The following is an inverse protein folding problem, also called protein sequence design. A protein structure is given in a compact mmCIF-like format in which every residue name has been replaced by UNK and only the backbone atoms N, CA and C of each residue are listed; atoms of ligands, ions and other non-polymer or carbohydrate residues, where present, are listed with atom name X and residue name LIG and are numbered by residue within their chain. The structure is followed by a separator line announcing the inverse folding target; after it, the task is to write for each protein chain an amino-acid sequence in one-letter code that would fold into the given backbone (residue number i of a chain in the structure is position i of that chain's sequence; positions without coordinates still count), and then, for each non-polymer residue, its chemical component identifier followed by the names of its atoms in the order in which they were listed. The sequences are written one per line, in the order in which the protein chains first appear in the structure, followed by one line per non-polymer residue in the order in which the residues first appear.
data_IF_870022426047
#
_entry.id   IF_870022426047
#
_cell.length_a   1.000
_cell.length_b   1.000
_cell.length_c   1.000
_cell.angle_alpha   90.00
_cell.angle_beta   90.00
_cell.angle_gamma   90.00
#
_symmetry.space_group_name_H-M   'P 1'
#
loop_
_entity.id
_entity.type
_entity.pdbx_description
1 polymer ?
#
# COMPACT_ATOMS: atom_id res chain seq x y z
N UNK A 1 4.45 -2.49 28.30
CA UNK A 1 4.32 -4.00 28.11
C UNK A 1 3.34 -4.03 27.21
N UNK A 2 2.03 -3.65 27.90
CA UNK A 2 0.32 -4.16 27.48
C UNK A 2 0.20 -3.40 25.65
N UNK A 3 0.81 -2.26 25.72
CA UNK A 3 0.92 -1.95 24.18
C UNK A 3 1.43 -2.40 23.16
N UNK A 4 2.66 -3.37 23.23
CA UNK A 4 3.41 -4.59 22.65
C UNK A 4 2.82 -5.34 22.52
N UNK A 5 2.05 -6.04 23.48
CA UNK A 5 1.11 -7.09 23.22
C UNK A 5 0.56 -7.05 22.33
N UNK A 6 -0.91 -5.97 22.60
CA UNK A 6 -1.67 -5.50 22.07
C UNK A 6 -1.18 -5.48 20.08
N UNK A 7 -0.29 -4.99 19.86
CA UNK A 7 0.02 -4.49 18.61
C UNK A 7 0.54 -6.01 18.06
N UNK A 8 1.44 -6.64 18.73
CA UNK A 8 1.84 -8.41 18.29
C UNK A 8 0.66 -8.85 17.98
N UNK A 9 -0.45 -9.10 18.52
CA UNK A 9 -1.82 -9.75 18.29
C UNK A 9 -2.79 -8.93 16.96
N UNK A 10 -2.90 -7.93 16.54
CA UNK A 10 -2.94 -7.56 15.74
C UNK A 10 -2.14 -7.44 14.97
N UNK A 11 -0.72 -8.00 14.81
CA UNK A 11 0.22 -8.23 13.60
C UNK A 11 -0.25 -9.32 12.82
N UNK A 12 -0.08 -10.93 14.44
CA UNK A 12 -0.15 -11.56 13.67
C UNK A 12 -1.60 -12.07 12.78
N UNK A 13 -2.78 -11.42 13.35
CA UNK A 13 -4.08 -11.53 12.44
C UNK A 13 -4.01 -10.55 11.24
N UNK A 14 -3.28 -9.62 10.92
CA UNK A 14 -3.03 -8.70 9.56
C UNK A 14 -2.06 -9.82 8.82
N UNK A 15 -1.51 -10.41 9.41
CA UNK A 15 -0.74 -11.22 8.38
C UNK A 15 -1.81 -12.32 7.83
N UNK A 16 -2.28 -12.95 8.74
CA UNK A 16 -3.40 -14.07 8.53
C UNK A 16 -4.31 -13.55 7.68
N UNK A 17 -5.18 -12.73 7.77
CA UNK A 17 -5.99 -12.08 6.88
C UNK A 17 -5.43 -11.68 5.72
N UNK A 18 -3.98 -10.89 5.41
CA UNK A 18 -3.57 -10.70 4.32
C UNK A 18 -3.54 -12.31 3.25
N UNK A 19 -2.99 -12.92 4.10
CA UNK A 19 -2.53 -14.03 2.91
C UNK A 19 -4.06 -15.02 2.69
N UNK A 20 -4.71 -15.19 3.87
CA UNK A 20 -6.32 -15.34 3.55
C UNK A 20 -7.12 -14.88 2.00
N UNK A 21 -7.29 -13.64 2.67
CA UNK A 21 -7.73 -13.21 1.21
C UNK A 21 -7.09 -12.68 0.33
N UNK A 22 -5.50 -13.09 0.07
CA UNK A 22 -4.64 -13.27 -0.95
C UNK A 22 -4.85 -14.67 -1.94
N UNK A 23 -5.54 -15.22 -1.07
CA UNK A 23 -5.67 -16.94 -1.63
C UNK A 23 -6.72 -16.59 -2.18
N UNK A 24 -7.83 -15.67 -1.74
CA UNK A 24 -8.84 -15.65 -2.59
C UNK A 24 -8.81 -15.19 -3.62
N UNK A 25 -8.15 -14.05 -3.57
CA UNK A 25 -8.09 -12.92 -4.59
C UNK A 25 -7.31 -14.33 -6.22
N UNK A 26 -6.50 -14.57 -5.50
CA UNK A 26 -5.85 -15.32 -6.07
C UNK A 26 -6.44 -16.76 -6.90
N UNK A 27 -7.18 -17.17 -6.42
CA UNK A 27 -8.52 -18.15 -6.93
C UNK A 27 -9.26 -16.93 -7.88
N UNK A 28 -9.37 -16.03 -7.65
CA UNK A 28 -10.50 -15.28 -8.43
C UNK A 28 -9.21 -15.27 -9.96
N UNK A 29 -8.07 -14.46 -9.60
CA UNK A 29 -6.98 -13.86 -10.61
C UNK A 29 -6.83 -15.19 -11.35
N UNK A 30 -7.22 -16.50 -10.88
CA UNK A 30 -6.72 -17.64 -12.02
C UNK A 30 -8.19 -18.03 -12.89
N UNK A 31 -9.60 -17.42 -12.94
CA UNK A 31 -10.48 -17.77 -13.22
C UNK A 31 -10.89 -16.54 -14.04
N UNK A 32 -10.14 -15.18 -13.64
CA UNK A 32 -10.78 -13.99 -14.18
C UNK A 32 -11.89 -13.51 -15.80
N UNK A 33 -10.99 -14.50 -16.54
CA UNK A 33 -12.09 -14.44 -17.60
C UNK A 33 -13.60 -14.53 -17.63
N UNK A 34 -14.05 -15.06 -16.29
CA UNK A 34 -15.75 -15.32 -15.82
C UNK A 34 -15.79 -14.31 -14.96
N UNK A 35 -14.97 -13.14 -14.48
CA UNK A 35 -15.66 -12.23 -13.65
C UNK A 35 -16.44 -11.34 -14.34
N UNK A 36 -17.30 -11.43 -13.07
CA UNK A 36 -18.37 -10.11 -13.70
C UNK A 36 -17.95 -8.87 -13.07
N UNK A 37 -17.47 -7.51 -14.20
CA UNK A 37 -17.15 -6.39 -13.61
C UNK A 37 -18.09 -5.09 -13.74
N UNK A 38 -18.00 -4.88 -13.38
CA UNK A 38 -18.28 -3.60 -13.38
C UNK A 38 -17.76 -2.21 -12.96
N UNK A 39 -18.20 -1.24 -13.66
CA UNK A 39 -17.65 0.31 -13.97
C UNK A 39 -18.54 1.32 -13.66
N UNK A 40 -17.65 1.40 -12.08
CA UNK A 40 -18.19 2.83 -11.34
C UNK A 40 -18.51 3.97 -11.85
N UNK A 41 -17.59 5.08 -12.15
CA UNK A 41 -17.45 6.42 -12.82
C UNK A 41 -16.76 6.30 -13.81
N UNK A 42 -15.46 5.65 -14.45
CA UNK A 42 -14.97 5.61 -15.22
C UNK A 42 -14.00 4.68 -15.79
N UNK A 43 -13.99 4.52 -17.06
CA UNK A 43 -13.79 3.16 -17.61
C UNK A 43 -12.26 2.33 -16.87
N UNK A 44 -11.43 3.25 -16.00
CA UNK A 44 -10.55 3.08 -15.38
C UNK A 44 -10.76 2.43 -13.84
N UNK A 45 -11.95 2.91 -13.46
CA UNK A 45 -12.11 2.31 -12.27
C UNK A 45 -13.47 1.01 -12.09
N UNK A 46 -12.59 0.04 -11.87
CA UNK A 46 -12.85 -1.31 -11.89
C UNK A 46 -13.25 -2.00 -10.56
N UNK A 47 -14.32 -2.39 -10.46
CA UNK A 47 -14.92 -3.14 -9.08
C UNK A 47 -15.38 -4.71 -9.75
N UNK A 48 -14.90 -5.68 -9.09
CA UNK A 48 -14.87 -6.59 -9.31
C UNK A 48 -14.96 -7.38 -8.18
N UNK A 49 -16.31 -8.57 -8.88
CA UNK A 49 -16.71 -9.64 -7.22
C UNK A 49 -15.84 -9.89 -5.99
N UNK A 50 -14.63 -10.15 -6.49
CA UNK A 50 -13.21 -10.52 -5.83
C UNK A 50 -12.72 -9.71 -5.07
N UNK A 51 -12.93 -7.80 -5.37
CA UNK A 51 -12.26 -6.92 -4.11
C UNK A 51 -13.45 -7.12 -3.09
N UNK A 52 -14.83 -6.99 -3.50
CA UNK A 52 -15.69 -7.08 -1.97
C UNK A 52 -16.00 -8.53 -1.30
N UNK A 53 -15.13 -9.28 -2.18
CA UNK A 53 -15.54 -10.65 -0.95
C UNK A 53 -14.50 -10.99 -0.69
N UNK A 54 -13.30 -10.64 -1.02
CA UNK A 54 -11.46 -10.20 -0.02
C UNK A 54 -11.99 -9.32 1.50
N UNK A 55 -12.41 -8.53 0.65
CA UNK A 55 -12.49 -7.47 2.11
C UNK A 55 -13.75 -7.79 3.03
N UNK A 56 -14.47 -8.29 2.52
CA UNK A 56 -15.98 -8.86 3.45
C UNK A 56 -15.25 -10.34 4.24
N UNK A 57 -14.20 -10.84 3.53
CA UNK A 57 -13.40 -12.44 4.54
C UNK A 57 -12.64 -11.27 5.64
N UNK A 58 -11.93 -10.53 4.72
CA UNK A 58 -11.13 -9.82 6.15
C UNK A 58 -11.60 -8.73 6.96
N UNK A 59 -12.55 -7.57 6.82
CA UNK A 59 -13.56 -7.23 7.94
C UNK A 59 -13.96 -8.49 9.02
N UNK A 60 -14.65 -9.66 8.45
CA UNK A 60 -15.30 -9.89 9.44
C UNK A 60 -14.63 -11.14 10.44
N UNK A 61 -13.38 -11.69 9.81
CA UNK A 61 -12.20 -11.59 10.79
C UNK A 61 -11.64 -11.02 11.70
N UNK A 62 -11.79 -9.63 11.23
CA UNK A 62 -10.92 -8.78 12.43
C UNK A 62 -12.07 -8.28 13.27
N UNK A 63 -13.67 -8.05 13.12
CA UNK A 63 -14.37 -7.68 13.85
C UNK A 63 -14.69 -9.27 14.82
N UNK A 64 -14.51 -10.54 13.73
CA UNK A 64 -14.28 -11.51 15.50
C UNK A 64 -13.69 -11.42 16.48
N UNK A 65 -12.26 -10.86 15.77
CA UNK A 65 -11.20 -11.12 16.89
C UNK A 65 -10.84 -9.65 17.24
N UNK A 66 -11.69 -8.26 17.42
CA UNK A 66 -11.14 -7.42 17.41
C UNK A 66 -12.24 -6.50 17.35
N UNK A 67 -13.62 -6.69 18.08
CA UNK A 67 -14.78 -5.67 17.65
C UNK A 67 -14.58 -4.24 17.69
N UNK A 68 -13.99 -3.84 18.65
CA UNK A 68 -13.78 -2.47 19.07
C UNK A 68 -13.02 -1.80 18.13
N UNK A 69 -12.31 -2.57 17.41
CA UNK A 69 -11.04 -1.79 16.49
C UNK A 69 -12.37 -0.92 15.20
N UNK A 70 -11.72 0.70 15.10
CA UNK A 70 -12.18 1.10 13.27
C UNK A 70 -11.55 -0.02 12.40
N UNK A 71 -12.21 0.29 11.05
CA UNK A 71 -12.37 -0.02 9.72
C UNK A 71 -12.37 0.88 9.02
N UNK A 72 -11.63 1.16 7.60
CA UNK A 72 -12.09 1.45 6.82
C UNK A 72 -10.84 0.30 5.69
N UNK A 73 -11.98 0.41 5.01
CA UNK A 73 -12.08 -0.31 3.25
C UNK A 73 -12.04 0.52 2.13
N UNK A 74 -11.38 -0.27 1.11
CA UNK A 74 -11.93 1.18 -0.06
C UNK A 74 -13.52 0.87 -0.64
N UNK A 75 -14.20 -0.59 -0.36
CA UNK A 75 -15.23 -0.49 -0.95
C UNK A 75 -16.36 -0.39 0.48
N UNK A 76 -16.26 -0.60 1.18
CA UNK A 76 -17.09 -0.26 2.84
C UNK A 76 -16.96 0.99 2.96
N UNK A 77 -15.72 1.20 2.90
CA UNK A 77 -15.52 3.07 3.60
C UNK A 77 -15.45 2.90 5.26
N UNK A 78 -15.60 3.82 5.57
CA UNK A 78 -15.14 4.10 7.27
C UNK A 78 -15.68 3.60 8.25
N UNK A 79 -15.54 2.81 9.39
CA UNK A 79 -16.56 2.51 10.08
C UNK A 79 -15.67 2.81 11.49
N UNK A 80 -15.99 3.58 12.32
CA UNK A 80 -15.67 4.03 13.36
C UNK A 80 -15.62 2.98 14.73
N UNK A 81 -14.54 2.70 15.40
CA UNK A 81 -14.18 2.40 16.20
C UNK A 81 -14.47 2.84 17.94
N UNK A 82 -14.73 2.05 18.81
CA UNK A 82 -14.55 2.54 20.27
C UNK A 82 -12.82 2.77 20.83
N UNK A 83 -11.83 1.59 19.98
CA UNK A 83 -10.49 1.72 20.56
C UNK A 83 -9.75 2.92 19.84
N UNK A 84 -8.44 2.92 19.85
CA UNK A 84 -7.40 3.60 19.51
C UNK A 84 -6.69 2.79 17.92
N UNK A 85 -7.66 1.67 17.91
CA UNK A 85 -6.96 1.10 16.35
C UNK A 85 -7.63 1.31 15.48
N UNK A 86 -7.38 1.61 14.63
CA UNK A 86 -8.57 1.15 13.09
C UNK A 86 -7.20 0.53 12.09
N UNK A 87 -8.24 -0.39 11.11
CA UNK A 87 -7.41 -1.13 10.12
C UNK A 87 -7.82 -0.31 9.23
N UNK A 88 -7.18 -0.63 8.20
CA UNK A 88 -7.31 0.33 6.83
C UNK A 88 -7.02 -0.81 5.83
N UNK A 89 -7.71 -1.21 4.89
CA UNK A 89 -7.71 -2.39 3.75
C UNK A 89 -8.31 -1.59 2.49
N UNK A 90 -7.25 -2.32 1.64
CA UNK A 90 -7.08 -2.48 0.22
C UNK A 90 -7.27 -4.47 0.00
N UNK A 91 -8.77 -4.93 -0.30
CA UNK A 91 -8.67 -6.02 -0.64
C UNK A 91 -7.95 -6.30 -1.94
N UNK A 92 -7.59 -5.73 -3.08
CA UNK A 92 -6.74 -6.29 -4.28
C UNK A 92 -6.66 -4.69 -4.85
N UNK A 93 -5.30 -4.00 -3.90
CA UNK A 93 -4.80 -2.91 -4.72
C UNK A 93 -3.52 -3.62 -6.13
N UNK A 94 -4.42 -3.02 -7.02
CA UNK A 94 -3.88 -3.02 -8.54
C UNK A 94 -5.10 -3.78 -9.33
N UNK A 95 -6.17 -3.25 -8.96
CA UNK A 95 -7.27 -4.03 -9.92
C UNK A 95 -7.70 -4.13 -10.87
N UNK A 96 -6.62 -2.81 -11.89
CA UNK A 96 -6.52 -2.65 -13.30
C UNK A 96 -5.55 -4.11 -13.91
N UNK A 97 -4.43 -3.87 -13.19
CA UNK A 97 -3.32 -5.36 -13.22
C UNK A 97 -3.59 -6.58 -13.14
N UNK A 98 -4.80 -6.54 -11.98
CA UNK A 98 -5.48 -7.99 -11.52
C UNK A 98 -6.65 -8.30 -12.78
N UNK A 99 -7.32 -7.29 -13.51
CA UNK A 99 -8.66 -7.69 -14.27
C UNK A 99 -7.59 -8.18 -15.81
N UNK A 100 -6.44 -7.61 -16.09
CA UNK A 100 -5.44 -8.04 -17.41
C UNK A 100 -4.95 -9.19 -17.01
N UNK A 101 -4.64 -9.99 -16.35
CA UNK A 101 -3.90 -10.92 -15.67
C UNK A 101 -2.47 -11.00 -15.53
N UNK A 102 -2.38 -9.26 -15.04
CA UNK A 102 -0.77 -9.00 -14.95
C UNK A 102 -0.29 -9.38 -13.47
N UNK A 103 0.84 -9.81 -13.17
CA UNK A 103 1.29 -10.70 -11.90
C UNK A 103 1.21 -9.29 -10.75
N UNK A 104 1.15 -8.27 -11.28
CA UNK A 104 1.35 -7.10 -9.95
C UNK A 104 -0.13 -6.62 -9.04
N UNK A 105 -0.29 -6.79 -8.35
CA UNK A 105 -1.39 -6.82 -7.64
C UNK A 105 -1.05 -7.19 -6.02
N UNK A 106 -1.57 -6.90 -4.97
CA UNK A 106 -1.40 -7.51 -3.91
C UNK A 106 -2.52 -7.22 -2.86
N UNK A 107 -2.75 -7.96 -1.39
CA UNK A 107 -3.51 -7.46 -0.79
C UNK A 107 -2.46 -6.65 0.69
N UNK A 108 -3.52 -5.41 0.91
CA UNK A 108 -2.76 -4.71 1.71
C UNK A 108 -3.79 -4.11 3.49
N UNK A 109 -2.86 -4.40 3.86
CA UNK A 109 -3.79 -4.34 5.64
C UNK A 109 -2.40 -3.16 6.55
N UNK A 110 -3.23 -1.91 6.79
CA UNK A 110 -2.34 -1.54 7.79
C UNK A 110 -3.21 -1.54 8.60
N UNK A 111 -2.93 -1.63 9.88
CA UNK A 111 -3.40 -0.88 11.69
C UNK A 111 -2.26 0.51 11.91
N UNK A 112 -3.62 1.60 12.12
CA UNK A 112 -3.07 2.50 13.23
C UNK A 112 -3.66 2.30 14.47
N UNK A 113 -2.61 3.20 14.97
CA UNK A 113 -3.36 3.12 16.58
C UNK A 113 -3.13 5.01 16.76
N UNK A 114 -4.23 5.58 17.05
CA UNK A 114 -4.67 7.16 16.56
C UNK A 114 -4.28 7.76 15.43
N UNK A 115 -3.63 8.25 14.75
CA UNK A 115 -2.99 8.58 13.57
C UNK A 115 -1.28 7.85 13.00
N UNK A 116 -0.91 7.00 13.91
CA UNK A 116 0.67 6.52 13.42
C UNK A 116 0.23 5.35 12.69
N UNK A 117 0.71 4.89 11.69
CA UNK A 117 0.42 3.33 11.43
C UNK A 117 1.89 2.05 12.20
N UNK A 118 1.41 1.85 12.93
CA UNK A 118 1.76 0.73 13.66
C UNK A 118 1.75 -0.33 13.01
N UNK A 119 1.31 -0.81 12.39
CA UNK A 119 1.51 -2.62 11.69
C UNK A 119 1.16 -1.95 9.62
N UNK A 120 1.97 -2.93 9.02
CA UNK A 120 2.07 -2.90 7.75
C UNK A 120 1.80 -4.15 6.93
N UNK A 121 1.29 -5.04 6.70
CA UNK A 121 1.12 -6.38 5.90
C UNK A 121 0.70 -6.06 4.38
N UNK A 122 1.47 -6.35 3.42
CA UNK A 122 1.52 -6.21 1.96
C UNK A 122 1.60 -7.59 1.91
N UNK A 123 1.11 -8.64 0.86
CA UNK A 123 0.79 -9.94 0.25
C UNK A 123 0.69 -9.89 -1.21
N UNK A 124 1.63 -10.23 -1.74
CA UNK A 124 1.19 -10.16 -3.27
C UNK A 124 1.74 -11.96 -3.50
N UNK A 125 0.53 -12.19 -3.74
CA UNK A 125 0.23 -13.90 -3.75
C UNK A 125 1.03 -14.68 -5.12
N UNK A 126 0.59 -13.73 -6.55
CA UNK A 126 1.45 -13.94 -7.67
C UNK A 126 3.01 -14.44 -7.38
N UNK A 127 3.71 -13.25 -6.64
CA UNK A 127 5.12 -13.53 -6.69
C UNK A 127 5.51 -14.44 -5.50
N UNK A 128 4.33 -15.00 -4.46
CA UNK A 128 4.47 -15.16 -3.05
C UNK A 128 5.04 -14.62 -2.02
N UNK A 129 5.24 -13.69 -2.06
CA UNK A 129 5.63 -12.54 -1.20
C UNK A 129 4.87 -11.92 -0.24
N UNK A 130 5.22 -11.86 1.41
CA UNK A 130 4.87 -11.52 2.08
C UNK A 130 5.54 -10.30 3.13
N UNK A 131 4.83 -9.20 3.00
CA UNK A 131 5.68 -7.83 3.31
C UNK A 131 5.10 -7.67 4.94
N UNK A 132 5.78 -7.44 5.94
CA UNK A 132 5.74 -7.51 6.95
C UNK A 132 6.41 -6.65 8.26
N UNK A 133 5.82 -5.41 8.48
CA UNK A 133 6.51 -4.43 9.75
C UNK A 133 5.49 -4.46 10.87
N UNK A 134 5.80 -3.97 11.70
CA UNK A 134 5.68 -3.61 13.12
C UNK A 134 6.44 -2.33 13.80
N UNK A 135 5.73 -1.60 14.34
CA UNK A 135 6.48 -0.12 15.04
C UNK A 135 7.58 -1.10 15.99
N UNK A 136 9.09 -0.24 15.46
CA UNK A 136 9.75 -1.14 16.55
C UNK A 136 10.62 -2.23 15.94
N UNK A 137 10.03 -2.90 14.67
CA UNK A 137 10.30 -4.31 14.94
C UNK A 137 10.88 -4.28 13.73
N UNK A 138 11.21 -3.62 12.84
CA UNK A 138 11.61 -3.51 11.47
C UNK A 138 10.94 -4.65 10.67
N UNK A 139 11.20 -4.27 9.32
CA UNK A 139 10.53 -4.71 8.31
C UNK A 139 10.87 -6.11 7.68
N UNK A 140 10.36 -6.70 7.31
CA UNK A 140 10.36 -8.15 6.43
C UNK A 140 9.72 -8.87 5.57
N UNK A 141 10.48 -9.06 4.33
CA UNK A 141 10.06 -10.01 3.33
C UNK A 141 10.12 -11.98 3.43
N UNK A 142 9.40 -12.19 3.80
CA UNK A 142 8.71 -14.11 4.07
C UNK A 142 9.85 -13.92 5.17
N UNK A 143 10.15 -13.36 6.05
CA UNK A 143 10.94 -13.45 7.57
C UNK A 143 11.90 -13.14 7.31
N UNK A 144 12.63 -12.68 6.03
CA UNK A 144 14.08 -12.18 5.83
C UNK A 144 14.12 -10.21 6.03
N UNK A 145 14.86 -9.96 6.91
CA UNK A 145 14.76 -8.66 7.19
C UNK A 145 15.19 -7.61 6.21
N UNK A 146 14.30 -6.70 5.89
CA UNK A 146 14.54 -5.39 4.87
C UNK A 146 15.53 -4.51 5.71
N UNK A 147 16.13 -3.62 4.89
CA UNK A 147 16.75 -2.68 5.12
C UNK A 147 16.96 -1.72 3.31
N UNK A 148 16.41 -0.38 3.62
CA UNK A 148 16.87 0.35 2.29
C UNK A 148 18.21 0.77 2.35
N UNK A 149 18.96 0.49 1.03
CA UNK A 149 20.71 1.13 1.02
C UNK A 149 20.12 2.65 0.53
N UNK A 150 20.92 3.30 2.08
CA UNK A 150 21.19 4.82 1.78
C UNK A 150 22.06 5.26 0.90
N UNK A 151 22.82 4.34 0.03
CA UNK A 151 23.37 4.92 -1.17
C UNK A 151 22.61 4.79 -2.31
N UNK A 152 21.98 4.83 -2.29
CA UNK A 152 21.40 4.20 -3.90
C UNK A 152 20.03 5.62 -3.86
N UNK A 153 20.62 6.14 -5.44
CA UNK A 153 20.08 7.85 -5.40
C UNK A 153 19.35 7.42 -6.82
N UNK A 154 18.87 8.42 -7.38
CA UNK A 154 17.90 8.29 -8.81
C UNK A 154 19.41 7.62 -10.17
N UNK A 155 19.99 8.14 -9.94
CA UNK A 155 20.99 8.32 -11.11
C UNK A 155 21.75 6.71 -11.15
N UNK A 156 21.33 5.64 -9.95
CA UNK A 156 21.66 4.61 -10.05
C UNK A 156 20.81 3.41 -9.32
N UNK A 157 20.01 3.86 -9.51
CA UNK A 157 18.47 2.83 -9.16
C UNK A 157 16.94 3.66 -9.82
N UNK A 158 16.55 2.74 -9.92
CA UNK A 158 14.97 3.07 -10.31
C UNK A 158 14.07 3.50 -9.37
N UNK A 159 12.99 4.37 -9.73
CA UNK A 159 12.08 4.85 -9.32
C UNK A 159 10.79 4.65 -9.43
N UNK A 160 10.19 4.52 -8.33
CA UNK A 160 8.68 3.83 -8.90
C UNK A 160 8.01 5.33 -8.85
N UNK A 161 6.79 5.67 -10.12
CA UNK A 161 6.19 6.09 -10.19
C UNK A 161 4.57 6.11 -10.62
N UNK A 162 3.64 6.45 -9.95
CA UNK A 162 2.49 6.07 -9.94
C UNK A 162 1.32 7.52 -10.84
N UNK A 163 0.34 7.41 -11.36
CA UNK A 163 -0.51 8.24 -12.05
C UNK A 163 -2.13 7.47 -12.44
N UNK A 164 -2.78 8.37 -12.19
CA UNK A 164 -4.55 7.81 -11.98
C UNK A 164 -4.89 8.80 -12.38
N UNK A 165 -6.38 8.73 -12.38
CA UNK A 165 -7.31 10.19 -12.91
C UNK A 165 -7.91 10.89 -12.08
N UNK A 166 -7.11 11.22 -11.51
CA UNK A 166 -7.35 12.40 -9.96
C UNK A 166 -6.04 13.06 -10.20
N UNK A 167 -5.06 13.13 -11.56
CA UNK A 167 -3.98 13.72 -11.46
C UNK A 167 -3.74 14.14 -13.18
N UNK A 168 -3.71 15.45 -13.70
CA UNK A 168 -3.54 15.97 -15.00
C UNK A 168 -2.56 15.25 -15.93
N UNK A 169 -2.82 14.79 -16.88
CA UNK A 169 -1.83 14.13 -18.21
C UNK A 169 -0.82 15.59 -18.15
N UNK A 170 -0.91 16.54 -18.35
CA UNK A 170 0.36 17.80 -17.75
C UNK A 170 0.74 17.18 -17.23
N UNK A 171 0.59 17.47 -15.11
CA UNK A 171 1.19 17.44 -14.31
C UNK A 171 1.82 16.02 -14.41
N UNK A 172 1.46 14.97 -14.92
CA UNK A 172 1.56 13.62 -15.14
C UNK A 172 3.06 14.05 -15.76
N UNK A 173 3.31 14.54 -17.09
CA UNK A 173 4.24 14.64 -18.46
C UNK A 173 5.09 15.92 -17.31
N UNK A 174 4.86 16.74 -16.42
CA UNK A 174 5.92 17.48 -15.86
C UNK A 174 6.54 17.03 -15.13
N UNK A 175 5.88 15.89 -14.04
CA UNK A 175 6.73 14.95 -13.17
C UNK A 175 7.76 14.46 -13.57
N UNK A 176 7.65 13.58 -14.66
CA UNK A 176 8.52 12.48 -15.40
C UNK A 176 9.37 13.19 -16.12
N UNK A 177 9.28 14.37 -16.80
CA UNK A 177 10.02 14.80 -17.17
C UNK A 177 11.07 15.72 -16.17
N UNK A 178 10.60 16.00 -15.52
CA UNK A 178 11.62 16.21 -14.11
C UNK A 178 12.73 15.27 -13.47
N UNK A 179 11.91 13.89 -13.57
CA UNK A 179 12.21 13.17 -13.17
C UNK A 179 13.75 12.22 -13.78
N UNK A 180 13.55 12.27 -15.68
CA UNK A 180 13.97 11.98 -15.91
C UNK A 180 15.57 12.81 -16.13
N UNK A 181 15.37 14.76 -16.59
CA UNK A 181 16.30 15.50 -15.78
C UNK A 181 17.02 15.63 -15.17
N UNK A 182 16.61 15.04 -14.22
CA UNK A 182 17.49 14.48 -12.73
C UNK A 182 18.59 13.95 -12.78
N UNK A 183 18.29 12.58 -14.39
CA UNK A 183 19.04 11.68 -14.58
C UNK A 183 18.32 10.15 -14.05
N UNK A 184 17.25 10.03 -13.57
CA UNK A 184 16.26 8.99 -13.23
C UNK A 184 15.93 8.38 -14.19
N UNK A 185 15.10 7.21 -14.09
CA UNK A 185 14.58 6.25 -14.90
C UNK A 185 13.54 5.93 -13.24
N UNK A 186 12.55 5.19 -14.22
CA UNK A 186 10.99 4.98 -13.41
C UNK A 186 10.54 3.41 -14.19
N UNK A 187 9.47 3.22 -13.35
CA UNK A 187 9.16 2.25 -13.38
C UNK A 187 7.33 2.36 -13.27
N UNK A 188 6.62 1.97 -14.05
CA UNK A 188 4.95 1.84 -13.25
C UNK A 188 4.53 0.44 -13.47
N UNK A 189 3.73 -0.23 -12.59
CA UNK A 189 3.46 -1.44 -12.49
C UNK A 189 1.51 -1.51 -11.96
N UNK A 190 1.06 -0.29 -11.54
CA UNK A 190 -0.05 -0.26 -11.37
C UNK A 190 -0.67 -0.63 -9.98
N UNK A 191 0.22 -1.09 -9.01
CA UNK A 191 0.05 -1.15 -7.69
C UNK A 191 0.63 -0.74 -7.02
N UNK A 192 0.00 0.21 -6.04
CA UNK A 192 0.65 1.51 -5.54
C UNK A 192 1.45 1.03 -4.01
N UNK A 193 0.58 0.09 -3.54
CA UNK A 193 0.80 -0.64 -2.16
C UNK A 193 2.30 -1.45 -2.58
N UNK A 194 2.23 -2.12 -3.85
CA UNK A 194 3.42 -3.40 -4.01
C UNK A 194 4.59 -2.50 -4.47
N UNK A 195 4.06 -1.24 -5.09
CA UNK A 195 5.62 -0.04 -5.22
C UNK A 195 6.20 0.11 -4.07
N UNK A 196 5.47 0.51 -2.72
CA UNK A 196 5.52 0.67 -1.25
C UNK A 196 6.65 -0.05 -0.91
N UNK A 197 6.61 -0.97 -0.75
CA UNK A 197 7.01 -2.72 -0.60
C UNK A 197 7.67 -2.97 -1.11
N UNK A 198 7.77 -2.50 -2.39
CA UNK A 198 9.15 -2.63 -2.96
C UNK A 198 10.59 -1.61 -2.91
N UNK A 199 10.14 -0.35 -2.12
CA UNK A 199 10.83 0.47 -1.86
C UNK A 199 11.58 -0.08 -0.54
N UNK A 200 10.98 -0.61 0.46
CA UNK A 200 11.23 -1.12 1.50
C UNK A 200 12.28 -2.11 1.37
N UNK A 201 11.93 -2.97 0.31
CA UNK A 201 12.48 -4.20 0.01
C UNK A 201 14.10 -3.56 -0.99
N UNK A 202 14.18 -2.35 -1.49
CA UNK A 202 15.35 -1.60 -1.90
C UNK A 202 15.37 -2.39 -3.50
N UNK A 203 14.21 -2.62 -4.15
CA UNK A 203 14.02 -2.79 -5.13
C UNK A 203 13.94 -1.74 -6.30
N UNK A 204 13.33 -0.50 -5.79
CA UNK A 204 13.35 0.85 -6.42
C UNK A 204 13.67 1.62 -4.94
N UNK A 205 14.45 2.84 -5.72
CA UNK A 205 14.93 3.95 -4.99
C UNK A 205 13.75 4.83 -4.11
N UNK A 206 12.87 4.92 -4.53
CA UNK A 206 11.88 5.42 -3.89
C UNK A 206 10.11 5.00 -4.73
N UNK A 207 9.03 5.76 -3.94
CA UNK A 207 8.07 5.57 -4.92
C UNK A 207 7.25 6.94 -4.74
N UNK A 208 6.69 7.60 -5.78
CA UNK A 208 6.17 8.96 -5.99
C UNK A 208 4.42 8.35 -6.94
N UNK A 209 3.72 9.06 -6.45
CA UNK A 209 2.07 9.30 -7.19
C UNK A 209 1.52 10.72 -6.43
N UNK A 210 1.06 11.45 -7.21
CA UNK A 210 0.55 12.85 -6.78
C UNK A 210 -0.69 12.90 -6.21
N UNK A 211 -1.25 11.15 -6.61
CA UNK A 211 -2.80 11.05 -5.60
C UNK A 211 -2.65 9.60 -5.20
N UNK A 212 -3.06 9.34 -3.66
CA UNK A 212 -3.83 8.16 -3.43
C UNK A 212 -4.36 7.67 -2.37
N UNK A 213 -5.20 6.90 -2.00
CA UNK A 213 -6.06 6.67 -0.85
C UNK A 213 -4.59 5.99 0.34
N UNK A 214 -5.97 6.47 1.30
CA UNK A 214 -5.39 5.75 2.84
C UNK A 214 -5.25 4.24 2.49
N UNK A 215 -5.33 3.57 2.06
CA UNK A 215 -5.49 1.85 1.92
C UNK A 215 -4.76 1.56 0.57
N UNK A 216 -4.18 2.38 -0.28
CA UNK A 216 -2.72 2.32 -0.63
C UNK A 216 -1.79 2.42 0.10
N UNK A 217 -1.81 2.85 0.52
CA UNK A 217 -0.35 3.45 1.20
C UNK A 217 0.53 3.37 2.77
N UNK A 218 -1.03 3.07 3.41
CA UNK A 218 -0.57 3.44 5.10
C UNK A 218 0.07 1.77 5.97
N UNK A 219 -0.15 1.10 4.95
CA UNK A 219 1.17 -0.50 4.91
C UNK A 219 2.14 0.00 4.67
N UNK A 220 2.25 0.56 3.30
CA UNK A 220 3.60 0.64 2.79
C UNK A 220 4.41 1.61 3.59
N UNK A 221 3.73 2.79 4.35
CA UNK A 221 4.80 3.59 5.23
C UNK A 221 5.18 2.61 6.49
N UNK A 222 4.48 2.21 6.55
CA UNK A 222 4.90 1.22 8.18
C UNK A 222 6.11 0.49 7.57
N UNK A 223 6.15 -0.64 6.38
CA UNK A 223 7.17 -1.31 5.94
C UNK A 223 8.41 -0.08 5.24
N UNK A 224 8.14 1.23 4.69
CA UNK A 224 9.20 1.79 4.48
C UNK A 224 10.22 2.46 5.53
N UNK A 225 9.12 2.92 6.80
CA UNK A 225 9.59 3.44 7.49
C UNK A 225 10.74 2.72 9.07
N UNK A 226 10.18 1.15 9.09
CA UNK A 226 10.90 0.21 9.66
C UNK A 226 11.86 -0.65 8.71
N UNK A 227 11.85 -0.48 7.92
CA UNK A 227 13.51 -0.37 6.86
C UNK A 227 14.36 0.81 6.57
N UNK A 228 14.05 1.61 7.29
CA UNK A 228 14.96 2.99 6.99
C UNK A 228 14.75 3.92 6.34
N UNK A 229 14.00 4.08 5.21
CA UNK A 229 13.18 4.88 4.41
C UNK A 229 12.85 6.16 5.30
N UNK A 230 12.20 7.00 4.67
CA UNK A 230 11.35 8.03 4.91
C UNK A 230 10.34 7.78 3.74
N UNK A 231 9.23 9.06 4.52
CA UNK A 231 7.87 8.83 3.65
C UNK A 231 7.38 10.56 4.02
N UNK A 232 6.59 10.95 3.38
CA UNK A 232 6.00 11.72 3.18
C UNK A 232 4.42 12.04 4.09
N UNK A 233 4.06 12.21 5.14
CA UNK A 233 3.13 11.98 6.17
C UNK A 233 1.84 11.48 5.41
N UNK A 234 0.82 10.82 5.89
CA UNK A 234 -0.75 11.05 5.21
C UNK A 234 -1.49 11.60 6.16
N UNK A 235 -2.37 12.22 5.65
CA UNK A 235 -3.51 13.18 6.67
C UNK A 235 -4.19 12.25 7.04
N UNK A 236 -4.39 11.21 8.09
CA UNK A 236 -5.02 10.63 8.85
C UNK A 236 -6.28 11.19 9.60
N UNK A 237 -6.38 12.35 10.18
CA UNK A 237 -6.56 12.77 11.08
C UNK A 237 -8.34 13.27 10.62
N UNK A 238 -9.37 12.04 11.45
CA UNK A 238 -11.09 12.39 11.63
C UNK A 238 -11.42 11.76 10.08
N UNK A 239 -12.09 12.63 9.46
CA UNK A 239 -12.62 11.53 8.14
C UNK A 239 -11.59 12.06 7.10
N UNK A 240 -10.60 12.84 7.17
CA UNK A 240 -9.17 13.41 5.99
C UNK A 240 -8.45 11.79 5.93
N UNK A 241 -8.77 11.06 6.32
CA UNK A 241 -8.37 9.49 6.06
C UNK A 241 -8.75 8.92 5.01
N UNK A 242 -9.99 9.04 4.52
CA UNK A 242 -11.10 8.59 3.89
C UNK A 242 -10.65 9.55 2.34
N UNK A 243 -9.77 10.80 2.52
CA UNK A 243 -9.34 11.51 1.06
C UNK A 243 -8.13 11.37 0.58
N UNK A 244 -8.00 11.50 -0.39
CA UNK A 244 -6.47 10.49 -1.31
C UNK A 244 -5.74 11.90 -1.14
N UNK A 245 -4.32 11.70 -0.62
CA UNK A 245 -3.20 12.68 -0.89
C UNK A 245 -1.85 12.37 -1.89
N UNK A 246 -1.23 13.28 -2.11
CA UNK A 246 0.00 12.75 -2.11
C UNK A 246 1.12 11.82 -1.56
N UNK A 247 1.61 10.94 -2.45
CA UNK A 247 2.22 9.81 -1.37
C UNK A 247 4.26 10.18 -2.21
N UNK A 248 4.75 9.72 -1.14
CA UNK A 248 5.76 10.11 -1.53
C UNK A 248 7.05 8.98 -0.03
N UNK A 249 7.34 7.77 -0.65
CA UNK A 249 8.75 7.28 0.01
C UNK A 249 9.79 6.74 -0.66
N UNK A 250 10.81 7.03 0.11
CA UNK A 250 12.02 7.01 -0.59
C UNK A 250 13.20 6.35 0.28
N UNK A 251 14.36 6.19 0.05
CA UNK A 251 15.39 5.86 0.79
C UNK A 251 16.51 6.97 0.97
N UNK A 252 16.83 7.12 1.80
CA UNK A 252 17.53 8.73 1.96
C UNK A 252 19.01 9.26 0.86
N UNK A 253 19.33 8.62 0.64
CA UNK A 253 20.00 8.91 -0.77
C UNK A 253 19.25 9.59 -1.36
N UNK A 254 17.70 8.83 -2.08
CA UNK A 254 17.40 9.89 -3.23
C UNK A 254 16.55 10.73 -2.79
N UNK A 255 16.43 11.04 -0.89
CA UNK A 255 15.25 11.75 -0.78
C UNK A 255 15.07 13.41 -1.20
N UNK A 256 16.22 14.28 -1.14
CA UNK A 256 16.25 15.28 -1.40
C UNK A 256 15.85 15.68 -3.06
N UNK A 257 16.01 14.86 -4.10
CA UNK A 257 15.70 15.20 -5.15
C UNK A 257 14.68 14.37 -5.46
N UNK A 258 14.04 13.03 -4.44
CA UNK A 258 12.58 13.01 -4.98
C UNK A 258 11.45 13.78 -3.97
N UNK A 259 11.83 14.68 -3.09
CA UNK A 259 10.92 15.45 -2.59
C UNK A 259 11.19 16.78 -3.22
N UNK A 260 12.00 17.21 -3.91
CA UNK A 260 11.77 18.33 -4.56
C UNK A 260 11.09 17.99 -5.61
N UNK A 261 11.37 16.98 -6.61
CA UNK A 261 10.05 16.69 -7.75
C UNK A 261 8.97 16.87 -7.36
N UNK A 262 8.77 16.19 -6.34
CA UNK A 262 6.96 16.33 -5.74
C UNK A 262 6.55 17.58 -5.28
N UNK A 263 7.67 18.75 -5.23
CA UNK A 263 7.32 19.88 -4.75
C UNK A 263 7.04 20.08 -2.98
N UNK A 264 7.71 18.98 -2.47
CA UNK A 264 7.86 18.89 -1.30
C UNK A 264 9.15 19.93 -0.16
#
# INVERSE_FOLDING_TARGET
MESHDEIMARLALAEAVAREGGATALSYFNRRETLVVETKYDLQDVVSIADREVEQLIASRIRDAFPADGFLGEESGLQVGESDYTWVVDPIDGTSPFLNGMPSWCVSVAVLRGDVPVIGVIFAPTYQECYVAALGQGATLNGHRLQVDPTRTLQNHVTGFGANSYVSPQQVGEIVAALLSAGGNFIRIGSGALMLAWVAAGRVVGYYEPYMHAWDCLAGYCLVKEAGGWYHPFNTEGDRITKGAQVLAVAPGAEADLRRIAGL
#
